data_IF_719325805317
#
_entry.id   IF_719325805317
#
_cell.length_a   1.000
_cell.length_b   1.000
_cell.length_c   1.000
_cell.angle_alpha   90.00
_cell.angle_beta   90.00
_cell.angle_gamma   90.00
#
_symmetry.space_group_name_H-M   'P 1'
#
loop_
_entity.id
_entity.type
_entity.pdbx_description
1 polymer ?
#
# COMPACT_ATOMS: atom_id res chain seq x y z
N UNK A 1 2.90 -0.79 -17.78
CA UNK A 1 3.08 0.72 -17.00
C UNK A 1 4.61 1.19 -16.91
N UNK A 2 5.06 2.00 -17.39
CA UNK A 2 6.82 2.38 -16.93
C UNK A 2 7.04 2.68 -15.09
N UNK A 3 8.27 1.89 -14.92
CA UNK A 3 8.50 2.18 -13.81
C UNK A 3 8.67 3.43 -13.14
N UNK A 4 8.21 4.18 -12.34
CA UNK A 4 8.61 5.54 -11.72
C UNK A 4 9.42 5.42 -11.07
N UNK A 5 10.53 6.33 -10.93
CA UNK A 5 11.65 6.20 -9.78
C UNK A 5 11.25 7.26 -8.75
N UNK A 6 11.25 7.27 -7.49
CA UNK A 6 10.70 8.43 -6.73
C UNK A 6 11.77 8.89 -6.08
N UNK A 7 12.12 10.16 -5.67
CA UNK A 7 12.64 10.80 -4.55
C UNK A 7 11.84 10.62 -3.12
N UNK A 8 12.23 10.85 -2.31
CA UNK A 8 11.82 10.58 -0.98
C UNK A 8 10.93 12.02 -0.78
N UNK A 9 11.07 12.85 -1.25
CA UNK A 9 9.90 13.78 -1.50
C UNK A 9 8.88 13.77 -1.82
N UNK A 10 9.04 13.18 -3.14
CA UNK A 10 7.66 13.41 -4.45
C UNK A 10 7.00 11.92 -3.59
N UNK A 11 7.72 10.90 -2.98
CA UNK A 11 6.94 9.61 -2.32
C UNK A 11 6.14 10.16 -1.14
N UNK A 12 6.70 10.99 -0.52
CA UNK A 12 6.09 12.29 0.99
C UNK A 12 5.08 12.96 0.37
N UNK A 13 4.94 14.02 -0.75
CA UNK A 13 4.03 14.07 -1.65
C UNK A 13 2.63 13.57 -1.86
N UNK A 14 2.75 12.73 -2.32
CA UNK A 14 1.98 11.76 -3.02
C UNK A 14 1.91 10.76 -1.59
N UNK A 15 1.92 10.71 -0.43
CA UNK A 15 1.53 9.78 0.44
C UNK A 15 0.56 10.15 1.07
N UNK A 16 0.06 11.42 1.40
CA UNK A 16 -1.96 11.64 2.21
C UNK A 16 -2.92 10.67 0.65
N UNK A 17 -2.64 11.35 -1.01
CA UNK A 17 -3.74 10.45 -1.45
C UNK A 17 -3.74 9.29 -1.47
N UNK A 18 -2.44 8.74 -1.22
CA UNK A 18 -1.88 7.35 -1.06
C UNK A 18 -2.76 6.47 0.11
N UNK A 19 -2.51 7.32 1.15
CA UNK A 19 -3.06 6.70 2.42
C UNK A 19 -4.89 7.35 2.48
N UNK A 20 -5.30 8.09 1.87
CA UNK A 20 -7.02 8.20 1.80
C UNK A 20 -7.49 7.48 0.73
N UNK A 21 -6.55 6.57 -0.68
CA UNK A 21 -7.46 5.64 -1.92
C UNK A 21 -7.29 4.52 0.06
N UNK A 22 -6.35 4.20 0.90
CA UNK A 22 -6.02 2.87 1.06
C UNK A 22 -7.05 2.60 2.06
N UNK A 23 -6.83 3.68 3.33
CA UNK A 23 -8.32 3.61 4.11
C UNK A 23 -9.50 3.42 3.65
N UNK A 24 -9.84 4.09 2.51
CA UNK A 24 -11.18 4.23 1.61
C UNK A 24 -11.54 2.56 1.60
N UNK A 25 -10.63 1.98 0.98
CA UNK A 25 -10.59 0.77 0.63
C UNK A 25 -10.75 -0.74 1.66
N UNK A 26 -9.66 -0.12 2.81
CA UNK A 26 -9.95 -1.03 3.97
C UNK A 26 -10.68 -0.45 4.48
N UNK A 27 -11.76 0.51 4.66
CA UNK A 27 -12.67 0.88 5.16
C UNK A 27 -13.85 -0.59 4.68
N UNK A 28 -14.20 -0.63 3.61
CA UNK A 28 -15.27 -1.31 2.69
C UNK A 28 -14.72 -2.80 3.04
N UNK A 29 -13.70 -3.28 3.07
CA UNK A 29 -13.21 -4.63 3.14
C UNK A 29 -13.52 -4.83 4.30
N UNK A 30 -13.10 -4.30 5.25
CA UNK A 30 -13.46 -4.36 6.75
C UNK A 30 -14.77 -4.71 7.39
N UNK A 31 -15.11 -3.78 6.89
CA UNK A 31 -17.05 -3.82 6.81
C UNK A 31 -17.38 -4.92 6.41
N UNK A 32 -17.39 -5.51 5.24
CA UNK A 32 -17.58 -7.18 4.47
C UNK A 32 -16.89 -8.30 5.59
N UNK A 33 -16.06 -7.80 5.57
CA UNK A 33 -15.19 -9.35 6.40
C UNK A 33 -15.68 -9.48 7.51
N UNK A 34 -16.35 -8.40 8.65
CA UNK A 34 -17.31 -8.16 9.72
C UNK A 34 -18.49 -8.54 9.60
N UNK A 35 -19.00 -8.41 8.20
CA UNK A 35 -20.23 -9.38 8.26
C UNK A 35 -19.78 -10.93 7.74
N UNK A 36 -19.05 -11.08 7.24
CA UNK A 36 -19.13 -12.38 6.81
C UNK A 36 -18.34 -13.00 7.96
N UNK A 37 -17.86 -12.81 8.81
CA UNK A 37 -17.74 -13.40 10.42
C UNK A 37 -18.33 -13.49 10.98
N UNK A 38 -19.18 -12.53 11.29
CA UNK A 38 -19.87 -11.67 12.69
C UNK A 38 -21.97 -12.36 12.17
N UNK A 39 -22.07 -13.15 10.71
CA UNK A 39 -23.07 -13.70 10.17
C UNK A 39 -23.27 -14.93 9.74
N UNK A 40 -24.01 -15.43 10.16
CA UNK A 40 -24.30 -16.99 9.83
C UNK A 40 -25.25 -16.50 8.62
N UNK A 41 -24.40 -16.45 7.10
CA UNK A 41 -25.05 -16.18 5.63
C UNK A 41 -25.37 -17.35 4.80
N UNK A 42 -25.97 -17.26 4.22
CA UNK A 42 -26.40 -18.70 2.92
C UNK A 42 -24.95 -18.55 2.26
N UNK A 43 -24.67 -19.57 2.25
CA UNK A 43 -23.49 -20.12 1.00
C UNK A 43 -23.16 -18.97 0.00
N UNK A 44 -23.85 -18.99 -1.08
CA UNK A 44 -23.83 -18.27 -1.94
C UNK A 44 -24.05 -16.28 -1.55
N UNK A 45 -24.78 -16.08 -0.48
CA UNK A 45 -24.07 -15.25 -0.23
C UNK A 45 -23.19 -14.45 0.49
N UNK A 46 -22.59 -15.83 1.19
CA UNK A 46 -20.79 -15.50 1.68
C UNK A 46 -19.95 -15.51 0.20
N UNK A 47 -20.16 -16.36 -0.59
CA UNK A 47 -19.33 -16.02 -1.94
C UNK A 47 -19.45 -14.88 -3.13
N UNK A 48 -20.72 -14.19 -2.49
CA UNK A 48 -20.90 -13.14 -3.27
C UNK A 48 -19.62 -11.91 -2.43
N UNK A 49 -19.90 -12.02 -1.11
CA UNK A 49 -19.42 -11.22 -0.46
C UNK A 49 -17.78 -11.16 -0.01
N UNK A 50 -17.32 -12.22 -0.08
CA UNK A 50 -16.17 -12.57 -0.49
C UNK A 50 -15.24 -11.99 -1.92
N UNK A 51 -16.29 -12.33 -2.98
CA UNK A 51 -15.87 -12.18 -4.55
C UNK A 51 -15.90 -10.17 -4.18
N UNK A 52 -16.67 -9.46 -3.64
CA UNK A 52 -16.69 -7.69 -3.38
C UNK A 52 -15.52 -7.39 -3.00
N UNK A 53 -14.78 -8.33 -1.69
CA UNK A 53 -14.09 -8.12 -1.20
C UNK A 53 -12.89 -8.26 -2.03
N UNK A 54 -12.38 -9.59 -3.03
CA UNK A 54 -11.46 -9.32 -4.01
C UNK A 54 -11.69 -8.24 -5.42
N UNK A 55 -12.64 -8.26 -5.84
CA UNK A 55 -12.72 -6.96 -6.70
C UNK A 55 -12.21 -5.39 -5.72
N UNK A 56 -12.47 -5.09 -4.28
CA UNK A 56 -12.38 -3.95 -3.88
C UNK A 56 -10.58 -4.08 -3.37
N UNK A 57 -10.09 -5.07 -3.30
CA UNK A 57 -8.58 -4.82 -2.98
C UNK A 57 -7.50 -5.01 -4.40
N UNK A 58 -8.62 -5.65 -5.86
CA UNK A 58 -7.96 -5.66 -7.06
C UNK A 58 -8.17 -3.47 -7.48
N UNK A 59 -8.94 -3.41 -7.50
CA UNK A 59 -9.60 -1.92 -7.45
C UNK A 59 -8.38 -1.19 -6.72
N UNK A 60 -8.30 -1.05 -5.66
CA UNK A 60 -7.01 -0.97 -4.64
C UNK A 60 -5.89 -0.99 -5.35
N UNK A 61 -5.61 -1.79 -5.61
CA UNK A 61 -3.97 -2.18 -5.89
C UNK A 61 -3.73 -1.46 -7.57
N UNK A 62 -5.03 -1.62 -8.20
CA UNK A 62 -4.75 -0.60 -10.19
C UNK A 62 -4.77 0.49 -9.87
N UNK A 63 -5.74 1.36 -8.85
CA UNK A 63 -5.69 2.52 -8.36
C UNK A 63 -4.10 3.20 -7.74
N UNK A 64 -3.52 2.42 -7.37
CA UNK A 64 -1.88 2.65 -6.61
C UNK A 64 -1.24 2.65 -7.53
N UNK A 65 -1.31 1.53 -8.42
CA UNK A 65 -0.26 1.28 -9.56
C UNK A 65 -0.44 2.71 -10.58
N UNK A 66 -1.53 2.82 -10.53
CA UNK A 66 -1.52 4.15 -11.97
C UNK A 66 -0.36 4.74 -11.16
N UNK A 67 0.08 5.26 -10.55
CA UNK A 67 0.55 6.46 -9.46
C UNK A 67 2.21 6.05 -10.35
N UNK A 68 2.73 4.31 -10.20
CA UNK A 68 3.54 3.55 -10.74
C UNK A 68 4.02 3.78 -9.54
N UNK A 69 3.50 3.13 -8.23
CA UNK A 69 3.64 2.50 -7.00
C UNK A 69 3.68 1.25 -6.88
N UNK A 70 4.27 0.57 -6.60
CA UNK A 70 4.45 -0.89 -6.16
C UNK A 70 3.28 -1.23 -5.35
N UNK A 71 2.79 -2.63 -5.35
CA UNK A 71 1.76 -2.82 -4.70
C UNK A 71 2.56 -4.20 -4.34
N UNK A 72 2.90 -4.56 -2.96
CA UNK A 72 3.80 -5.79 -2.54
C UNK A 72 3.17 -6.72 -1.21
N UNK A 73 1.56 -6.04 -0.72
CA UNK A 73 0.60 -7.11 -0.51
C UNK A 73 -0.65 -6.20 0.16
N UNK A 74 -1.80 -6.77 0.88
CA UNK A 74 -2.45 -6.18 1.41
C UNK A 74 -2.37 -4.51 2.07
N UNK A 75 -2.47 -3.51 1.61
CA UNK A 75 -2.37 -2.33 2.08
C UNK A 75 -0.51 -1.86 2.30
N UNK A 76 -0.05 -2.61 1.30
CA UNK A 76 1.33 -2.63 1.66
C UNK A 76 2.10 -2.06 0.10
N UNK A 77 2.76 -1.32 0.09
CA UNK A 77 3.53 -0.51 -1.32
C UNK A 77 4.83 0.02 -1.02
N UNK A 78 5.53 0.27 -1.62
CA UNK A 78 7.36 0.05 -1.58
C UNK A 78 6.95 1.37 -3.23
N UNK A 79 7.58 2.67 -2.94
CA UNK A 79 8.41 3.33 -3.63
C UNK A 79 9.37 3.05 -3.75
N UNK A 80 9.65 2.79 -5.70
CA UNK A 80 10.96 2.63 -5.90
C UNK A 80 11.80 3.71 -5.90
N UNK A 81 12.96 3.91 -5.35
CA UNK A 81 13.94 5.03 -5.43
C UNK A 81 15.02 4.42 -6.15
N UNK A 82 15.43 3.67 -6.90
CA UNK A 82 16.79 3.32 -7.87
C UNK A 82 17.72 2.37 -7.10
N UNK A 83 17.64 2.47 -6.05
CA UNK A 83 18.31 2.03 -4.79
C UNK A 83 17.94 0.53 -3.83
N UNK A 84 16.69 0.84 -4.21
CA UNK A 84 15.89 0.02 -2.89
C UNK A 84 14.22 0.59 -2.92
N UNK A 85 13.81 0.65 -2.09
CA UNK A 85 12.17 1.50 -2.04
C UNK A 85 11.98 1.79 -0.66
N UNK A 86 11.27 2.92 -0.57
CA UNK A 86 10.56 3.53 0.54
C UNK A 86 9.17 2.92 0.86
N UNK A 87 9.38 1.89 2.08
CA UNK A 87 8.22 1.29 1.92
C UNK A 87 7.10 1.85 3.07
N UNK A 88 5.68 1.83 2.99
CA UNK A 88 4.74 1.96 3.76
C UNK A 88 3.48 1.01 3.61
N UNK A 89 3.24 1.28 4.97
CA UNK A 89 1.99 0.48 5.78
C UNK A 89 0.80 0.97 5.85
N UNK A 90 -0.16 0.68 5.83
CA UNK A 90 -1.25 1.12 6.47
C UNK A 90 -1.24 0.89 8.09
N UNK A 91 -1.46 1.82 8.50
CA UNK A 91 -1.40 2.33 10.00
C UNK A 91 -0.28 3.15 10.31
N UNK A 92 0.83 3.21 9.35
CA UNK A 92 2.46 4.15 9.61
C UNK A 92 1.91 5.37 8.94
N UNK A 93 2.07 6.21 10.35
CA UNK A 93 1.64 8.05 9.56
C UNK A 93 2.40 8.62 8.50
N UNK A 94 3.58 8.23 8.14
CA UNK A 94 4.75 8.75 7.07
C UNK A 94 5.32 7.85 6.94
N UNK A 95 6.34 8.03 5.80
CA UNK A 95 7.25 7.48 5.13
C UNK A 95 8.58 7.25 6.05
N UNK A 96 8.22 6.36 7.13
CA UNK A 96 9.12 5.81 8.01
C UNK A 96 10.87 4.81 7.76
N UNK A 97 10.26 4.18 6.31
CA UNK A 97 11.50 2.29 6.67
C UNK A 97 11.37 2.59 4.84
N UNK A 98 12.85 2.32 5.06
CA UNK A 98 13.48 1.65 3.50
C UNK A 98 13.80 0.77 3.42
N UNK A 99 13.90 0.25 2.33
CA UNK A 99 14.71 -1.32 2.27
C UNK A 99 15.51 -1.95 1.11
N UNK A 100 16.57 -2.27 0.74
CA UNK A 100 17.05 -2.89 -0.11
C UNK A 100 16.46 -3.45 -1.11
N UNK A 101 16.49 -3.92 -1.90
CA UNK A 101 16.40 -4.84 -3.43
C UNK A 101 15.66 -6.17 -2.82
N UNK A 102 16.97 -6.61 -1.98
CA UNK A 102 16.88 -7.88 -1.76
C UNK A 102 16.01 -8.48 -0.32
N UNK A 103 16.31 -7.67 0.50
CA UNK A 103 15.66 -7.87 1.93
C UNK A 103 14.49 -8.20 2.49
N UNK A 104 13.35 -7.21 1.25
CA UNK A 104 12.23 -7.16 1.50
C UNK A 104 11.52 -6.49 2.97
N UNK A 105 10.67 -6.24 3.09
CA UNK A 105 9.53 -6.11 4.23
C UNK A 105 10.28 -6.22 5.38
N UNK A 106 11.00 -7.46 5.59
CA UNK A 106 11.55 -7.77 6.74
C UNK A 106 12.85 -7.18 7.26
N UNK A 107 13.63 -6.73 6.37
CA UNK A 107 14.74 -5.74 7.15
C UNK A 107 14.60 -4.18 6.62
N UNK A 108 13.43 -4.08 6.77
CA UNK A 108 13.17 -2.38 6.41
C UNK A 108 13.98 -1.67 7.92
N UNK A 109 14.69 -0.77 7.61
CA UNK A 109 15.57 0.38 8.45
C UNK A 109 14.94 1.93 8.23
N UNK A 110 14.89 2.59 9.32
CA UNK A 110 14.13 3.58 9.31
C UNK A 110 14.92 4.86 8.93
N UNK A 111 13.87 5.49 7.87
CA UNK A 111 14.86 6.06 7.38
C UNK A 111 15.24 7.47 7.94
N UNK A 112 16.30 7.91 7.73
CA UNK A 112 17.35 9.21 8.66
C UNK A 112 16.58 10.70 7.44
N UNK A 113 16.37 11.35 7.94
CA UNK A 113 14.92 12.19 7.34
C UNK A 113 15.67 13.77 7.02
N UNK A 114 16.95 13.57 8.05
CA UNK A 114 17.80 14.88 7.71
C UNK A 114 18.91 14.72 6.03
N UNK A 115 19.25 12.92 5.96
CA UNK A 115 19.73 12.80 5.21
C UNK A 115 19.15 12.16 3.72
N UNK A 116 18.13 13.08 3.55
CA UNK A 116 17.11 12.51 2.27
C UNK A 116 16.39 13.79 1.50
N UNK A 117 17.19 14.89 1.73
CA UNK A 117 16.97 16.04 1.22
C UNK A 117 18.08 16.51 0.23
N UNK A 118 17.45 15.74 -1.25
CA UNK A 118 17.22 16.45 -2.88
C UNK A 118 17.70 15.25 -3.85
N UNK A 119 17.90 14.01 -4.03
CA UNK A 119 18.43 13.42 -5.00
C UNK A 119 17.89 11.73 -5.22
N UNK A 120 17.97 11.30 -6.28
CA UNK A 120 17.67 10.36 -6.56
C UNK A 120 18.82 9.42 -5.95
N UNK A 121 18.78 8.57 -5.11
CA UNK A 121 19.68 7.97 -4.62
C UNK A 121 20.01 6.52 -5.40
#
# INVERSE_FOLDING_TARGET
MERKLWTYQEARKILPIVKEITEKYYSYVSELAVQIRDTILPENEMENKEEEIRKLILEWSSKIQEFGIEVKGLWLIDFDNGNGYYCWHLGEEDLLYEHSYEEGFAGRKRIDKDQKDGEYQ
#
